data_IF_914511792967
#
_entry.id   IF_914511792967
#
_cell.length_a   1.000
_cell.length_b   1.000
_cell.length_c   1.000
_cell.angle_alpha   90.00
_cell.angle_beta   90.00
_cell.angle_gamma   90.00
#
_symmetry.space_group_name_H-M   'P 1'
#
loop_
_entity.id
_entity.type
_entity.pdbx_description
1 polymer ?
#
# COMPACT_ATOMS: atom_id res chain seq x y z
N UNK A 1 2.00 4.95 -20.70
CA UNK A 1 3.00 5.76 -20.82
C UNK A 1 3.03 6.52 -22.02
N UNK A 2 2.44 5.74 -23.36
CA UNK A 2 2.45 6.06 -24.83
C UNK A 2 1.23 7.03 -24.91
N UNK A 3 0.11 6.49 -24.24
CA UNK A 3 -0.72 7.28 -23.99
C UNK A 3 -1.07 8.69 -23.27
N UNK A 4 0.18 8.67 -22.34
CA UNK A 4 0.27 10.03 -21.75
C UNK A 4 1.69 10.82 -22.25
N UNK A 5 1.99 10.66 -23.66
CA UNK A 5 3.25 11.15 -24.39
C UNK A 5 4.54 11.29 -24.57
N UNK A 6 4.46 9.54 -23.89
CA UNK A 6 5.89 9.24 -23.12
C UNK A 6 6.15 9.22 -21.65
N UNK A 7 7.69 9.06 -21.42
CA UNK A 7 8.26 9.15 -20.39
C UNK A 7 8.92 10.66 -20.53
N UNK A 8 8.72 11.81 -18.72
CA UNK A 8 8.98 13.03 -18.79
C UNK A 8 10.57 12.67 -18.80
N UNK A 9 11.17 12.09 -17.66
CA UNK A 9 12.55 11.74 -17.42
C UNK A 9 13.61 11.02 -18.38
N UNK A 10 12.34 9.91 -18.41
CA UNK A 10 13.28 8.80 -19.27
C UNK A 10 14.11 7.69 -18.13
N UNK A 11 13.53 7.77 -16.57
CA UNK A 11 14.01 6.64 -16.04
C UNK A 11 13.55 5.45 -16.08
N UNK A 12 14.60 4.61 -17.05
CA UNK A 12 14.90 3.35 -16.98
C UNK A 12 15.97 3.25 -17.92
N UNK A 13 16.47 2.39 -18.10
CA UNK A 13 17.69 2.30 -19.11
C UNK A 13 17.77 3.23 -19.84
N UNK A 14 18.06 4.57 -19.75
CA UNK A 14 18.60 5.45 -20.50
C UNK A 14 20.21 4.88 -21.01
N UNK A 15 20.47 4.98 -22.31
CA UNK A 15 21.53 4.32 -22.52
C UNK A 15 23.10 5.21 -22.13
N UNK A 16 22.54 6.64 -21.82
CA UNK A 16 23.02 7.59 -20.82
C UNK A 16 23.21 7.37 -19.43
N UNK A 17 22.87 6.94 -18.77
CA UNK A 17 22.44 6.64 -17.42
C UNK A 17 23.53 5.46 -16.46
N UNK A 18 24.14 4.72 -17.61
CA UNK A 18 24.09 3.83 -16.71
C UNK A 18 23.73 2.32 -15.99
N UNK A 19 22.17 2.86 -15.87
CA UNK A 19 21.07 2.44 -15.33
C UNK A 19 20.80 0.61 -15.75
N UNK A 20 21.20 -0.34 -15.33
CA UNK A 20 20.72 -1.38 -16.15
C UNK A 20 19.25 -2.11 -15.45
N UNK A 21 18.68 -0.78 -15.22
CA UNK A 21 16.72 -1.45 -15.26
C UNK A 21 16.21 -1.76 -16.52
N UNK A 22 15.50 -2.87 -16.71
CA UNK A 22 14.96 -3.59 -17.61
C UNK A 22 14.00 -2.49 -18.39
N UNK A 23 14.29 -1.57 -19.03
CA UNK A 23 13.13 -0.14 -19.50
C UNK A 23 12.45 -0.16 -19.89
N UNK A 24 12.19 -1.50 -21.11
CA UNK A 24 10.71 -1.86 -21.34
C UNK A 24 9.61 -2.20 -20.49
N UNK A 25 9.85 -2.20 -18.89
CA UNK A 25 8.75 -2.83 -17.83
C UNK A 25 8.95 -1.77 -17.01
N UNK A 26 9.53 -0.55 -16.69
CA UNK A 26 9.56 0.07 -15.34
C UNK A 26 8.36 1.19 -15.87
N UNK A 27 7.39 1.67 -14.51
CA UNK A 27 6.96 2.83 -14.47
C UNK A 27 7.40 3.82 -14.17
N UNK A 28 8.70 3.66 -13.36
CA UNK A 28 9.23 4.63 -12.40
C UNK A 28 9.62 5.62 -13.24
N UNK A 29 8.61 7.03 -12.97
CA UNK A 29 9.10 8.20 -13.66
C UNK A 29 8.19 9.29 -13.25
N UNK A 30 8.55 10.63 -12.76
CA UNK A 30 8.41 11.95 -12.55
C UNK A 30 8.41 13.00 -13.16
N UNK A 31 7.29 14.03 -12.93
CA UNK A 31 7.48 15.22 -13.61
C UNK A 31 6.21 15.67 -13.61
N UNK A 32 6.52 16.98 -14.07
CA UNK A 32 5.18 17.76 -14.74
C UNK A 32 4.48 17.52 -15.71
N UNK A 33 3.49 17.04 -15.77
CA UNK A 33 2.12 16.42 -17.19
C UNK A 33 1.20 15.55 -16.20
N UNK A 34 0.10 16.00 -16.63
CA UNK A 34 -0.23 17.09 -18.31
C UNK A 34 -0.10 18.07 -17.72
N UNK A 35 -0.08 19.26 -18.68
CA UNK A 35 -0.79 20.87 -18.45
C UNK A 35 -2.24 21.17 -17.83
N UNK A 36 -3.01 20.37 -17.40
CA UNK A 36 -4.43 20.83 -16.96
C UNK A 36 -4.60 19.28 -16.11
N UNK A 37 -5.70 19.62 -15.08
CA UNK A 37 -6.13 18.26 -14.17
C UNK A 37 -7.36 17.62 -14.89
N UNK A 38 -7.70 18.17 -15.94
CA UNK A 38 -9.04 17.45 -16.74
C UNK A 38 -8.33 16.42 -18.36
N UNK A 39 -7.17 16.74 -18.29
CA UNK A 39 -6.76 15.90 -18.86
C UNK A 39 -6.24 14.41 -18.04
N UNK A 40 -6.53 14.24 -16.58
CA UNK A 40 -5.94 13.28 -15.76
C UNK A 40 -6.93 12.92 -15.29
N UNK A 41 -6.84 11.00 -15.40
CA UNK A 41 -7.47 9.96 -15.79
C UNK A 41 -8.65 10.28 -14.04
N UNK A 42 -7.84 10.88 -12.84
CA UNK A 42 -8.56 10.74 -11.47
C UNK A 42 -9.67 11.89 -11.76
N UNK A 43 -9.53 13.25 -12.48
CA UNK A 43 -10.03 14.08 -12.81
C UNK A 43 -11.23 13.54 -13.00
N UNK A 44 -11.73 12.61 -14.21
CA UNK A 44 -12.50 11.90 -14.80
C UNK A 44 -13.41 11.23 -13.81
N UNK A 45 -12.66 10.14 -12.90
CA UNK A 45 -13.33 9.32 -12.13
C UNK A 45 -14.11 10.28 -11.01
N UNK A 46 -13.59 11.40 -10.48
CA UNK A 46 -14.04 12.71 -9.59
C UNK A 46 -15.33 13.42 -10.32
N UNK A 47 -15.62 13.42 -11.81
CA UNK A 47 -16.43 14.39 -12.08
C UNK A 47 -17.91 13.50 -12.80
N UNK A 48 -17.03 12.08 -12.90
CA UNK A 48 -17.72 11.04 -13.10
C UNK A 48 -18.91 10.72 -11.40
N UNK A 49 -17.94 10.58 -10.62
CA UNK A 49 -18.98 10.62 -9.35
C UNK A 49 -19.64 11.62 -8.60
N UNK A 50 -19.25 13.02 -9.11
CA UNK A 50 -20.39 14.23 -8.59
C UNK A 50 -21.48 13.87 -9.83
N UNK A 51 -21.65 13.64 -11.08
CA UNK A 51 -22.72 13.22 -11.79
C UNK A 51 -23.39 12.54 -10.95
N UNK A 52 -22.64 11.02 -10.89
CA UNK A 52 -23.79 10.20 -10.11
C UNK A 52 -24.30 10.95 -8.87
N UNK A 53 -23.84 11.46 -7.86
CA UNK A 53 -23.99 12.02 -6.79
C UNK A 53 -25.43 12.64 -6.92
N UNK A 54 -24.92 13.24 -8.24
CA UNK A 54 -26.48 14.47 -8.38
C UNK A 54 -27.54 14.07 -9.03
N UNK A 55 -27.82 12.86 -9.49
CA UNK A 55 -28.70 11.96 -10.10
C UNK A 55 -29.95 11.49 -9.09
N UNK A 56 -30.97 11.27 -9.41
CA UNK A 56 -31.96 10.79 -8.39
C UNK A 56 -31.97 8.78 -8.59
N UNK A 57 -31.92 8.63 -7.13
CA UNK A 57 -31.82 7.37 -7.35
C UNK A 57 -33.46 6.82 -6.66
N UNK A 58 -33.97 5.93 -7.42
CA UNK A 58 -35.59 5.60 -6.69
C UNK A 58 -34.99 4.10 -5.56
N UNK A 59 -33.31 3.61 -5.35
CA UNK A 59 -33.25 2.56 -4.07
C UNK A 59 -31.79 2.88 -4.04
N UNK A 60 -31.57 2.33 -2.64
CA UNK A 60 -30.26 2.02 -2.48
C UNK A 60 -29.32 1.74 -2.85
N UNK A 61 -28.04 2.27 -3.79
CA UNK A 61 -26.93 2.56 -4.36
C UNK A 61 -25.42 2.26 -3.86
N UNK A 62 -24.29 1.31 -4.53
CA UNK A 62 -22.98 1.03 -3.98
C UNK A 62 -22.76 1.76 -5.15
N UNK A 63 -21.33 2.75 -4.88
CA UNK A 63 -21.10 3.47 -5.43
C UNK A 63 -19.55 3.35 -5.14
N UNK A 64 -18.38 3.18 -6.13
CA UNK A 64 -16.92 2.64 -6.09
C UNK A 64 -16.20 3.41 -7.26
N UNK A 65 -15.49 4.14 -6.41
CA UNK A 65 -14.56 5.63 -7.03
C UNK A 65 -13.50 5.14 -6.83
N UNK A 66 -12.70 4.58 -7.75
CA UNK A 66 -11.34 4.65 -8.10
C UNK A 66 -10.41 5.75 -8.90
N UNK A 67 -9.21 5.81 -7.89
CA UNK A 67 -8.08 6.83 -8.22
C UNK A 67 -6.97 5.92 -8.17
N UNK A 68 -6.10 6.38 -9.45
CA UNK A 68 -5.43 5.71 -9.65
C UNK A 68 -3.96 6.39 -9.23
N UNK A 69 -3.84 7.81 -8.67
CA UNK A 69 -2.77 8.40 -7.85
C UNK A 69 -2.72 8.25 -6.80
N UNK A 70 -1.94 8.11 -5.78
CA UNK A 70 0.13 7.72 -6.24
C UNK A 70 1.05 7.36 -7.19
N UNK A 71 -0.06 6.57 -7.74
CA UNK A 71 0.99 5.29 -8.57
C UNK A 71 1.64 5.77 -9.57
N UNK A 72 3.29 4.98 -9.54
CA UNK A 72 4.00 5.60 -10.63
C UNK A 72 3.78 4.97 -12.13
N UNK A 73 3.60 5.89 -13.76
CA UNK A 73 4.70 7.24 -13.11
C UNK A 73 3.78 8.74 -11.83
N UNK A 74 4.73 8.93 -11.15
CA UNK A 74 3.90 10.27 -10.55
C UNK A 74 4.31 11.51 -11.43
N UNK A 75 2.71 11.65 -12.27
CA UNK A 75 2.86 12.97 -13.07
C UNK A 75 1.67 13.69 -12.27
N UNK A 76 1.66 14.96 -12.31
CA UNK A 76 0.41 15.54 -12.10
C UNK A 76 1.04 17.43 -12.79
N UNK A 77 -0.05 18.23 -12.86
CA UNK A 77 0.40 19.50 -12.81
C UNK A 77 0.95 20.19 -12.17
N UNK A 78 1.44 21.42 -13.23
CA UNK A 78 2.74 22.28 -12.31
C UNK A 78 2.33 22.74 -11.17
N UNK A 79 0.62 23.28 -10.56
CA UNK A 79 0.22 23.84 -9.50
C UNK A 79 0.59 22.76 -8.28
N UNK A 80 0.68 21.41 -8.76
CA UNK A 80 0.71 20.69 -7.41
C UNK A 80 2.00 20.09 -7.19
N UNK A 81 3.29 20.38 -7.78
CA UNK A 81 4.50 20.42 -7.62
C UNK A 81 4.87 21.48 -7.08
N UNK A 82 4.48 22.65 -7.07
CA UNK A 82 4.77 24.22 -6.60
C UNK A 82 4.17 23.67 -5.12
N UNK A 83 3.23 22.85 -4.78
CA UNK A 83 2.60 23.02 -3.42
C UNK A 83 3.93 21.96 -2.38
N UNK A 84 4.65 21.27 -3.09
CA UNK A 84 6.08 20.71 -2.07
C UNK A 84 7.48 21.07 -3.29
N UNK A 85 7.98 22.41 -3.07
CA UNK A 85 9.28 22.81 -3.30
C UNK A 85 10.45 22.07 -2.84
N UNK A 86 11.44 21.06 -3.81
CA UNK A 86 12.03 20.32 -2.74
C UNK A 86 13.31 20.89 -1.89
N UNK A 87 13.50 21.98 -1.35
CA UNK A 87 14.09 22.38 -0.04
C UNK A 87 13.06 22.60 1.03
N UNK A 88 11.61 21.77 1.02
CA UNK A 88 11.00 22.42 2.02
C UNK A 88 10.51 20.79 2.32
N UNK A 89 10.84 20.16 1.26
CA UNK A 89 10.54 18.26 1.80
C UNK A 89 10.90 18.02 2.89
N UNK A 90 10.30 17.04 3.65
CA UNK A 90 10.61 16.05 4.65
C UNK A 90 10.87 14.98 4.33
N UNK A 91 12.12 14.83 4.14
CA UNK A 91 12.57 13.13 3.36
C UNK A 91 12.41 12.33 4.20
N UNK A 92 11.71 10.87 3.70
CA UNK A 92 11.57 9.67 4.34
C UNK A 92 12.91 8.97 5.23
N UNK A 93 12.70 8.57 6.41
CA UNK A 93 13.86 7.78 7.36
C UNK A 93 14.47 7.10 5.95
N UNK A 94 15.95 6.72 5.87
CA UNK A 94 17.18 6.25 5.82
C UNK A 94 18.34 5.88 6.39
N UNK A 95 18.78 4.70 6.44
CA UNK A 95 19.67 3.74 7.23
C UNK A 95 20.59 2.91 6.37
N UNK A 96 21.91 3.39 5.81
CA UNK A 96 22.38 2.56 4.90
C UNK A 96 22.80 0.98 4.32
N UNK A 97 22.93 0.80 6.09
CA UNK A 97 23.07 -0.78 6.63
C UNK A 97 21.55 -1.21 6.95
N UNK A 98 20.52 -0.52 6.94
CA UNK A 98 19.41 -1.52 7.03
C UNK A 98 18.85 -2.48 7.33
N UNK A 99 19.13 -3.26 6.00
CA UNK A 99 19.54 -4.81 5.50
C UNK A 99 20.25 -5.35 6.08
N UNK A 100 21.16 -5.00 6.66
CA UNK A 100 21.92 -6.12 7.14
C UNK A 100 21.73 -6.97 8.25
N UNK A 101 20.80 -6.60 9.17
CA UNK A 101 20.41 -7.89 9.98
C UNK A 101 18.62 -9.07 9.37
N UNK A 102 18.53 -8.68 7.97
CA UNK A 102 17.46 -9.42 7.78
C UNK A 102 18.17 -10.47 7.07
N UNK A 103 17.24 -11.39 6.96
CA UNK A 103 17.70 -13.06 6.49
C UNK A 103 17.32 -12.84 4.68
N UNK A 104 18.79 -13.57 4.12
CA UNK A 104 18.54 -13.51 2.42
C UNK A 104 17.57 -13.94 2.30
N UNK A 105 16.79 -14.77 2.55
CA UNK A 105 15.61 -14.76 1.70
C UNK A 105 14.00 -13.76 1.66
N UNK A 106 14.60 -12.41 2.94
CA UNK A 106 14.18 -11.25 2.82
C UNK A 106 14.35 -10.46 1.89
N UNK A 107 15.46 -10.10 1.79
CA UNK A 107 16.41 -9.50 0.26
C UNK A 107 16.21 -9.55 -0.46
N UNK A 108 15.69 -10.76 -0.82
CA UNK A 108 15.86 -11.58 -2.23
C UNK A 108 14.08 -11.66 -2.70
N UNK A 109 13.20 -11.72 -1.40
CA UNK A 109 11.76 -11.75 -1.99
C UNK A 109 11.17 -10.30 -2.11
N UNK A 110 12.01 -9.26 -1.41
CA UNK A 110 11.80 -7.72 -1.64
C UNK A 110 12.72 -7.10 -2.51
N UNK A 111 13.67 -7.49 -2.89
CA UNK A 111 14.51 -7.02 -4.54
C UNK A 111 13.08 -6.84 -5.75
N UNK A 112 13.24 -6.08 -6.26
CA UNK A 112 12.36 -5.01 -7.54
C UNK A 112 13.43 -5.04 -8.19
N UNK A 113 14.31 -5.67 -9.40
CA UNK A 113 14.80 -5.65 -10.26
C UNK A 113 14.65 -4.92 -11.32
N UNK A 114 13.68 -3.66 -11.63
CA UNK A 114 12.91 -3.06 -12.24
C UNK A 114 12.40 -1.38 -11.42
N UNK A 115 12.82 -1.23 -10.29
CA UNK A 115 12.74 -0.15 -9.40
C UNK A 115 14.25 0.27 -8.88
N UNK A 116 14.11 1.71 -9.07
CA UNK A 116 15.42 2.32 -8.12
C UNK A 116 15.74 1.75 -7.03
N UNK A 117 17.00 1.68 -6.76
CA UNK A 117 17.34 1.80 -5.19
C UNK A 117 17.53 2.88 -4.53
N UNK A 118 17.51 3.62 -2.88
CA UNK A 118 17.32 4.50 -2.37
C UNK A 118 18.88 5.54 -2.80
N UNK A 119 20.13 4.38 -2.88
CA UNK A 119 21.50 4.53 -2.60
C UNK A 119 21.77 5.06 -4.28
N UNK A 120 21.50 4.82 -5.18
CA UNK A 120 21.41 5.77 -6.37
C UNK A 120 20.38 6.35 -6.99
N UNK A 121 18.90 7.31 -5.88
CA UNK A 121 18.34 8.49 -6.33
C UNK A 121 19.30 9.49 -5.01
N UNK A 122 20.50 9.04 -4.14
CA UNK A 122 20.92 9.99 -3.53
C UNK A 122 22.45 10.19 -4.25
N UNK A 123 22.92 9.02 -5.30
CA UNK A 123 24.01 9.38 -5.68
C UNK A 123 23.70 10.20 -6.71
N UNK A 124 22.54 10.32 -7.64
CA UNK A 124 22.53 11.12 -8.94
C UNK A 124 21.79 12.25 -8.20
N UNK A 125 21.17 12.54 -7.14
CA UNK A 125 20.12 13.85 -6.71
C UNK A 125 18.80 13.67 -7.13
N UNK A 126 18.35 12.52 -7.37
CA UNK A 126 16.93 12.11 -7.77
C UNK A 126 15.76 12.14 -6.90
N UNK A 127 16.42 11.68 -5.57
CA UNK A 127 15.69 11.17 -4.63
C UNK A 127 14.52 12.47 -4.04
N UNK A 128 14.74 13.80 -3.46
CA UNK A 128 13.71 14.94 -3.47
C UNK A 128 13.18 14.81 -4.65
N UNK A 129 13.86 14.94 -5.91
CA UNK A 129 12.62 15.05 -7.33
C UNK A 129 11.52 13.69 -7.18
N UNK A 130 12.13 12.66 -6.87
CA UNK A 130 11.24 11.38 -6.62
C UNK A 130 9.75 11.61 -5.68
N UNK A 131 10.43 12.69 -4.67
CA UNK A 131 9.21 12.55 -3.16
C UNK A 131 8.54 13.63 -3.25
N UNK A 132 8.92 14.92 -4.16
CA UNK A 132 7.98 15.65 -4.79
C UNK A 132 7.17 15.33 -5.39
N UNK A 133 7.24 14.55 -6.53
CA UNK A 133 6.34 13.95 -7.52
C UNK A 133 5.97 13.04 -6.78
N UNK A 134 5.81 12.12 -5.96
CA UNK A 134 4.85 11.21 -5.35
C UNK A 134 4.02 12.66 -4.23
N UNK A 135 4.49 13.51 -3.71
CA UNK A 135 3.90 14.31 -3.23
C UNK A 135 3.08 15.11 -3.86
N UNK A 136 3.32 15.54 -4.87
CA UNK A 136 2.48 16.35 -5.79
C UNK A 136 0.96 15.19 -6.44
N UNK A 137 1.37 14.20 -6.59
CA UNK A 137 0.12 13.56 -6.77
C UNK A 137 -0.61 12.92 -5.96
N UNK A 138 -0.27 13.39 -4.24
CA UNK A 138 -1.42 12.67 -3.16
C UNK A 138 -1.95 13.91 -3.13
N UNK A 139 -1.07 15.27 -3.10
CA UNK A 139 -2.01 16.56 -3.04
C UNK A 139 -3.01 16.50 -4.42
N UNK A 140 -2.65 15.99 -5.85
CA UNK A 140 -4.12 16.29 -6.39
C UNK A 140 -4.94 15.05 -6.16
N UNK A 141 -4.64 13.66 -5.61
CA UNK A 141 -5.31 12.93 -5.58
C UNK A 141 -6.63 12.97 -4.33
N UNK A 142 -6.07 13.92 -3.44
CA UNK A 142 -6.67 14.46 -2.00
C UNK A 142 -7.35 15.68 -2.57
N UNK A 143 -7.17 16.41 -3.43
CA UNK A 143 -8.33 17.37 -4.14
C UNK A 143 -9.51 17.09 -4.10
N UNK A 144 -8.80 16.00 -5.52
CA UNK A 144 -10.14 15.64 -5.93
C UNK A 144 -11.21 14.62 -5.19
N UNK A 145 -10.74 14.05 -4.51
CA UNK A 145 -11.63 12.93 -3.46
C UNK A 145 -12.51 14.31 -2.64
N UNK A 146 -11.44 15.02 -1.98
CA UNK A 146 -12.91 16.26 -1.62
C UNK A 146 -13.88 16.79 -2.64
N UNK A 147 -13.72 16.86 -3.94
CA UNK A 147 -14.70 17.42 -4.49
C UNK A 147 -15.80 16.54 -4.74
N UNK A 148 -15.23 15.07 -4.52
CA UNK A 148 -16.53 14.15 -4.34
C UNK A 148 -17.65 14.18 -3.08
N UNK A 149 -16.60 14.48 -2.21
CA UNK A 149 -17.02 14.45 -0.85
C UNK A 149 -17.96 15.19 -0.51
N UNK A 150 -17.35 16.61 -1.16
CA UNK A 150 -18.41 18.05 -1.14
C UNK A 150 -20.08 17.60 -2.23
N UNK A 151 -19.53 17.04 -2.97
CA UNK A 151 -20.74 16.46 -3.97
C UNK A 151 -21.46 15.91 -3.17
N UNK A 152 -21.24 15.18 -2.47
CA UNK A 152 -21.96 13.88 -1.52
C UNK A 152 -22.80 14.80 -0.18
N UNK A 153 -22.03 15.76 0.15
CA UNK A 153 -22.47 16.33 1.52
C UNK A 153 -23.30 17.43 0.69
N UNK A 154 -23.44 17.66 -0.32
CA UNK A 154 -24.70 18.82 -0.85
C UNK A 154 -26.04 17.93 -1.58
N UNK A 155 -25.14 16.82 -1.26
CA UNK A 155 -26.49 15.60 -2.35
C UNK A 155 -27.72 15.75 -1.48
N UNK A 156 -29.25 14.53 -2.03
CA UNK A 156 -29.64 14.34 -0.62
C UNK A 156 -29.29 12.85 0.24
N UNK A 157 -28.06 12.25 -0.69
CA UNK A 157 -27.64 11.08 0.52
C UNK A 157 -26.56 11.67 1.50
N UNK A 158 -26.41 12.65 1.93
CA UNK A 158 -25.58 13.15 2.46
C UNK A 158 -25.99 12.41 3.95
N UNK A 159 -26.55 12.52 4.63
CA UNK A 159 -27.05 11.57 5.68
C UNK A 159 -27.24 10.54 6.08
N UNK A 160 -27.32 9.45 4.84
CA UNK A 160 -27.52 8.06 4.69
C UNK A 160 -27.07 7.50 3.95
N UNK A 161 -25.53 7.96 3.50
CA UNK A 161 -24.16 6.92 3.30
C UNK A 161 -23.14 6.62 4.02
N UNK A 162 -22.72 5.95 3.75
CA UNK A 162 -21.59 5.15 4.75
C UNK A 162 -20.63 5.66 3.31
N UNK A 163 -19.25 6.26 4.36
CA UNK A 163 -18.42 6.48 3.29
C UNK A 163 -16.96 5.55 3.26
N UNK A 164 -16.70 5.08 2.96
CA UNK A 164 -15.46 4.04 3.06
C UNK A 164 -14.19 4.68 2.20
N UNK A 165 -12.93 5.10 2.63
CA UNK A 165 -11.65 5.74 2.07
C UNK A 165 -10.74 4.61 2.62
N UNK A 166 -9.76 3.94 1.62
CA UNK A 166 -8.77 3.49 1.16
C UNK A 166 -7.75 3.24 0.82
N UNK A 167 -6.67 3.11 1.07
CA UNK A 167 -5.68 2.70 -0.12
C UNK A 167 -5.32 1.12 -0.19
N UNK A 168 -5.13 0.91 -1.24
CA UNK A 168 -4.96 -0.50 -1.66
C UNK A 168 -3.78 -1.29 -0.77
N UNK A 169 -2.87 -0.80 -0.99
CA UNK A 169 -1.25 -0.74 -0.75
C UNK A 169 -0.72 0.38 0.11
N UNK A 170 0.51 0.20 0.60
CA UNK A 170 1.19 1.29 1.13
C UNK A 170 2.24 1.00 -0.13
N UNK A 171 3.77 2.20 0.06
CA UNK A 171 4.76 2.27 -0.43
C UNK A 171 5.78 2.94 -0.43
N UNK A 172 7.28 1.94 -0.37
CA UNK A 172 8.52 2.91 0.11
C UNK A 172 8.76 3.84 -0.82
N UNK A 173 8.88 5.12 -0.38
CA UNK A 173 9.46 6.10 -1.38
C UNK A 173 10.80 6.24 -0.71
N UNK A 174 11.93 5.47 -0.32
CA UNK A 174 13.62 5.51 -0.28
C UNK A 174 13.51 4.46 1.17
N UNK A 175 12.72 3.94 1.94
CA UNK A 175 13.03 3.49 3.22
C UNK A 175 12.97 1.91 2.60
N UNK A 176 13.82 1.48 3.06
CA UNK A 176 14.21 -0.32 3.38
C UNK A 176 14.86 -0.13 1.56
N UNK A 177 16.11 0.86 1.40
CA UNK A 177 16.66 0.86 0.19
C UNK A 177 15.94 0.83 -1.00
N UNK A 178 14.44 1.44 -1.28
CA UNK A 178 13.17 1.10 -2.52
C UNK A 178 13.03 1.69 -2.81
N UNK A 179 12.03 1.77 -4.09
CA UNK A 179 11.11 2.68 -4.37
C UNK A 179 10.13 1.65 -5.24
N UNK A 180 9.41 0.92 -4.04
CA UNK A 180 8.47 0.33 -4.64
C UNK A 180 7.20 -0.43 -3.59
N UNK A 181 6.36 -1.32 -3.81
CA UNK A 181 5.15 -1.87 -2.70
C UNK A 181 5.71 -2.91 -2.54
N UNK A 182 6.37 -3.93 -3.45
CA UNK A 182 6.23 -5.35 -3.03
C UNK A 182 7.02 -5.83 -1.43
N UNK A 183 6.66 -5.62 -0.74
CA UNK A 183 7.42 -6.00 0.76
C UNK A 183 6.43 -6.50 2.22
N UNK A 184 6.52 -7.03 2.85
CA UNK A 184 5.78 -7.61 4.27
C UNK A 184 6.09 -6.60 5.07
N UNK A 185 6.98 -5.77 5.19
CA UNK A 185 7.15 -4.35 5.87
C UNK A 185 6.05 -3.52 6.02
N UNK A 186 6.38 -2.26 7.02
CA UNK A 186 5.12 -1.20 7.40
C UNK A 186 4.65 -0.46 6.09
N UNK A 187 5.62 0.02 5.65
CA UNK A 187 5.25 1.23 4.50
C UNK A 187 4.22 0.70 3.51
N UNK A 188 4.87 -0.55 3.35
CA UNK A 188 3.96 -1.13 1.91
C UNK A 188 2.61 -1.81 2.67
N UNK A 189 2.70 -2.30 3.57
CA UNK A 189 1.19 -3.00 4.24
C UNK A 189 0.46 -2.02 5.20
N UNK A 190 0.71 -0.89 5.73
CA UNK A 190 -0.24 0.01 6.13
C UNK A 190 -0.48 0.84 4.97
N UNK A 191 -2.13 1.61 5.63
CA UNK A 191 -2.68 2.44 4.52
C UNK A 191 -3.75 3.40 4.97
N UNK A 192 -3.96 4.30 4.49
CA UNK A 192 -5.19 4.89 4.68
C UNK A 192 -6.70 4.18 5.16
N UNK A 193 -6.73 4.02 6.56
CA UNK A 193 -8.60 3.77 6.23
C UNK A 193 -9.03 4.80 7.40
N UNK A 194 -10.72 5.00 6.26
CA UNK A 194 -11.32 5.88 6.58
C UNK A 194 -12.57 5.71 7.00
N UNK A 195 -13.52 5.24 7.98
CA UNK A 195 -15.26 5.13 7.32
C UNK A 195 -16.04 6.39 8.42
N UNK A 196 -16.91 6.84 7.77
CA UNK A 196 -17.72 7.98 8.25
C UNK A 196 -19.25 6.83 7.81
N UNK A 197 -19.64 6.83 8.82
CA UNK A 197 -21.58 6.54 9.23
C UNK A 197 -22.77 7.07 9.47
N UNK A 198 -23.88 7.03 9.19
CA UNK A 198 -24.57 7.61 9.43
C UNK A 198 -24.94 7.40 11.44
N UNK A 199 -24.33 8.78 12.07
CA UNK A 199 -25.01 8.83 13.34
C UNK A 199 -23.68 8.19 14.14
N UNK A 200 -22.45 8.04 13.32
CA UNK A 200 -21.33 7.05 13.93
C UNK A 200 -20.40 8.43 14.32
N UNK A 201 -19.52 8.05 15.74
CA UNK A 201 -18.76 8.92 16.52
C UNK A 201 -17.75 9.53 15.50
N UNK A 202 -17.99 10.91 15.83
CA UNK A 202 -17.02 12.35 15.18
C UNK A 202 -15.56 12.14 15.67
N UNK A 203 -14.38 11.64 14.57
CA UNK A 203 -13.22 12.39 15.20
C UNK A 203 -12.18 11.09 15.89
N UNK A 204 -13.26 10.35 16.17
CA UNK A 204 -12.07 9.25 16.60
C UNK A 204 -11.08 8.23 15.67
N UNK A 205 -9.73 7.84 16.43
CA UNK A 205 -8.92 7.59 15.77
C UNK A 205 -8.62 6.29 16.83
N UNK A 206 -8.31 5.04 15.91
CA UNK A 206 -8.15 4.10 16.44
C UNK A 206 -7.31 3.43 16.06
N UNK A 207 -6.21 3.05 17.11
CA UNK A 207 -5.14 2.12 17.11
C UNK A 207 -5.04 0.52 16.54
N UNK A 208 -6.29 0.40 16.84
CA UNK A 208 -6.31 -1.23 16.20
C UNK A 208 -5.80 -2.06 14.90
N UNK A 209 -4.72 -3.11 14.55
CA UNK A 209 -4.63 -3.89 14.05
C UNK A 209 -6.02 -3.99 12.93
N UNK A 210 -6.39 -3.38 11.73
CA UNK A 210 -7.08 -3.92 10.72
C UNK A 210 -6.96 -3.94 9.40
N UNK A 211 -7.71 -5.45 8.92
CA UNK A 211 -7.33 -5.53 7.58
C UNK A 211 -8.61 -5.05 6.57
N UNK A 212 -7.77 -4.98 5.49
CA UNK A 212 -8.61 -4.78 3.92
C UNK A 212 -10.03 -5.60 3.51
N UNK A 213 -9.73 -6.71 4.62
CA UNK A 213 -10.52 -7.95 4.35
C UNK A 213 -11.55 -8.05 5.49
N UNK A 214 -11.85 -6.98 6.12
CA UNK A 214 -13.07 -6.48 7.59
C UNK A 214 -13.47 -5.37 6.84
N UNK A 215 -13.47 -4.89 5.47
CA UNK A 215 -14.31 -4.00 4.82
C UNK A 215 -15.52 -4.75 4.46
N UNK A 216 -15.43 -5.87 3.80
CA UNK A 216 -16.61 -6.35 3.35
C UNK A 216 -17.10 -6.79 4.03
N UNK A 217 -17.01 -7.26 5.24
CA UNK A 217 -17.90 -8.03 6.73
C UNK A 217 -18.59 -6.60 7.03
N UNK A 218 -17.49 -5.37 7.34
CA UNK A 218 -18.07 -3.95 7.75
C UNK A 218 -19.25 -3.38 6.82
N UNK A 219 -19.46 -3.71 5.41
CA UNK A 219 -20.29 -2.81 4.85
C UNK A 219 -21.23 -3.64 5.03
N UNK A 220 -21.54 -5.10 5.14
CA UNK A 220 -22.74 -5.66 4.82
C UNK A 220 -22.87 -5.52 6.39
N UNK A 221 -22.66 -5.59 7.36
CA UNK A 221 -23.62 -5.81 9.06
C UNK A 221 -24.23 -4.01 8.59
N UNK A 222 -22.86 -3.01 8.48
CA UNK A 222 -23.39 -1.38 8.42
C UNK A 222 -24.89 -1.47 7.70
N UNK A 223 -24.68 -1.95 6.29
CA UNK A 223 -26.22 -1.92 5.92
C UNK A 223 -27.20 -2.95 5.91
N UNK A 224 -26.99 -3.60 7.09
CA UNK A 224 -28.31 -4.63 7.87
C UNK A 224 -28.07 -5.62 6.89
N UNK A 225 -27.46 -5.96 6.07
CA UNK A 225 -27.41 -7.25 5.21
C UNK A 225 -26.80 -8.51 5.49
N UNK A 226 -26.86 -9.54 4.99
CA UNK A 226 -26.52 -11.01 5.47
C UNK A 226 -25.20 -10.81 5.86
N UNK A 227 -24.76 -11.79 6.99
CA UNK A 227 -22.98 -12.00 6.42
C UNK A 227 -22.92 -13.25 5.87
N UNK A 228 -21.22 -13.06 5.07
CA UNK A 228 -21.41 -13.91 4.15
C UNK A 228 -20.02 -15.01 5.20
N UNK A 229 -20.54 -16.23 4.95
CA UNK A 229 -19.90 -17.61 5.87
C UNK A 229 -18.27 -17.51 5.05
N UNK A 230 -18.15 -16.81 3.52
CA UNK A 230 -16.89 -17.48 3.23
C UNK A 230 -15.86 -16.26 3.19
N UNK A 231 -16.24 -14.87 4.27
CA UNK A 231 -15.42 -13.85 4.41
C UNK A 231 -14.65 -14.28 5.83
N UNK A 232 -13.40 -14.02 5.56
CA UNK A 232 -12.37 -14.22 6.49
C UNK A 232 -12.27 -12.91 7.50
N UNK A 233 -12.59 -11.86 6.86
CA UNK A 233 -12.54 -10.84 7.68
C UNK A 233 -13.90 -10.40 8.99
N UNK A 234 -13.16 -9.83 10.00
CA UNK A 234 -14.13 -9.08 11.01
C UNK A 234 -15.08 -7.79 11.04
N UNK A 235 -16.29 -7.17 11.26
CA UNK A 235 -17.03 -6.30 11.37
C UNK A 235 -15.82 -5.28 12.34
N UNK A 236 -15.97 -4.14 11.57
CA UNK A 236 -15.20 -2.72 12.16
C UNK A 236 -16.90 -2.52 12.82
N UNK A 237 -17.48 -2.44 12.51
CA UNK A 237 -18.65 -1.40 13.19
C UNK A 237 -18.80 -1.41 14.17
N UNK A 238 -18.55 -2.30 15.45
CA UNK A 238 -18.36 -2.02 16.86
C UNK A 238 -17.54 -0.68 17.12
N UNK A 239 -16.03 -0.76 16.53
CA UNK A 239 -15.23 -0.30 16.39
C UNK A 239 -15.75 1.32 15.94
N UNK A 240 -15.87 1.81 14.64
CA UNK A 240 -16.51 2.67 14.62
C UNK A 240 -17.79 3.47 15.64
N UNK A 241 -18.55 2.82 16.23
CA UNK A 241 -19.66 2.70 16.67
C UNK A 241 -18.89 3.16 18.04
N UNK A 242 -17.72 3.48 18.62
CA UNK A 242 -16.83 3.63 19.70
C UNK A 242 -17.45 2.69 20.62
N UNK A 243 -18.01 1.49 20.48
CA UNK A 243 -18.54 0.18 21.54
C UNK A 243 -16.96 -0.56 21.61
N UNK A 244 -16.43 -0.67 20.77
CA UNK A 244 -14.99 -0.85 21.17
C UNK A 244 -13.71 -0.56 20.82
N UNK A 245 -12.13 -1.07 21.23
CA UNK A 245 -11.56 -0.44 20.90
C UNK A 245 -10.46 -1.89 20.18
N UNK A 246 -10.98 -2.32 19.35
CA UNK A 246 -10.34 -3.55 18.91
C UNK A 246 -8.82 -3.96 19.28
N UNK A 247 -9.06 -4.05 20.65
CA UNK A 247 -7.79 -3.93 21.60
C UNK A 247 -7.55 -5.71 21.11
N UNK A 248 -6.07 -5.90 20.53
CA UNK A 248 -5.56 -7.86 20.49
C UNK A 248 -6.08 -8.09 19.08
N UNK A 249 -6.57 -6.68 18.07
CA UNK A 249 -6.92 -8.35 17.09
C UNK A 249 -5.30 -8.19 16.13
N UNK A 250 -5.54 -8.55 15.27
CA UNK A 250 -4.26 -8.65 13.97
C UNK A 250 -4.57 -8.89 13.19
N UNK A 251 -3.56 -7.89 12.11
CA UNK A 251 -3.82 -8.06 10.88
C UNK A 251 -2.93 -8.84 9.88
N UNK A 252 -2.76 -9.59 9.35
CA UNK A 252 -2.35 -10.81 8.11
C UNK A 252 -2.06 -9.87 6.91
N UNK A 253 -0.48 -9.82 6.13
CA UNK A 253 -0.55 -9.84 5.03
C UNK A 253 1.00 -10.80 4.57
N UNK A 254 0.66 -11.31 3.32
CA UNK A 254 1.05 -12.68 2.44
C UNK A 254 1.59 -12.06 1.27
N UNK A 255 3.12 -12.62 1.01
CA UNK A 255 3.61 -12.32 0.11
C UNK A 255 4.55 -13.16 -0.68
N UNK A 256 4.00 -13.81 -1.92
CA UNK A 256 4.68 -14.68 -2.71
C UNK A 256 3.97 -16.22 -1.83
N UNK A 257 4.87 -17.18 -1.81
CA UNK A 257 4.12 -18.66 -1.22
C UNK A 257 4.94 -19.33 -0.05
N UNK A 258 4.04 -19.23 0.83
CA UNK A 258 4.08 -19.29 2.46
C UNK A 258 5.50 -17.52 3.57
N UNK A 259 5.39 -16.54 3.09
CA UNK A 259 5.85 -15.49 3.45
C UNK A 259 4.51 -14.66 4.04
N UNK A 260 4.71 -14.81 5.37
CA UNK A 260 3.36 -14.06 6.27
C UNK A 260 4.09 -13.00 7.11
N UNK A 261 3.37 -11.66 6.75
CA UNK A 261 3.75 -10.89 8.36
C UNK A 261 2.32 -10.75 9.34
N UNK A 262 2.08 -11.10 10.39
CA UNK A 262 1.83 -10.83 11.80
C UNK A 262 1.74 -9.38 11.96
N UNK A 263 0.80 -8.01 11.73
CA UNK A 263 0.70 -7.11 12.50
C UNK A 263 -0.49 -6.88 13.79
N UNK A 264 0.22 -6.77 14.90
CA UNK A 264 -0.61 -6.65 16.15
C UNK A 264 -0.53 -5.20 16.57
N UNK A 265 -0.84 -4.48 17.44
CA UNK A 265 -0.97 -2.90 17.62
C UNK A 265 0.49 -2.39 18.13
N UNK A 266 1.42 -3.14 18.61
CA UNK A 266 2.83 -2.80 18.69
C UNK A 266 3.57 -3.59 17.82
N UNK A 267 3.57 -4.87 17.83
CA UNK A 267 4.62 -5.37 16.70
C UNK A 267 4.58 -6.02 15.80
N UNK A 268 5.52 -6.07 15.18
CA UNK A 268 5.38 -6.67 13.62
C UNK A 268 6.42 -7.99 13.52
N UNK A 269 5.52 -9.27 13.04
CA UNK A 269 5.96 -10.21 13.20
C UNK A 269 6.31 -11.01 11.72
N UNK A 270 7.58 -11.13 11.23
CA UNK A 270 7.43 -12.05 9.45
C UNK A 270 7.99 -12.93 9.50
N UNK A 271 7.12 -14.28 9.57
CA UNK A 271 8.01 -15.55 9.32
C UNK A 271 8.06 -15.67 7.67
N UNK A 272 8.96 -16.30 7.10
CA UNK A 272 9.33 -16.93 5.59
C UNK A 272 9.15 -18.21 5.37
N UNK A 273 9.24 -18.69 4.29
CA UNK A 273 9.12 -20.20 3.72
C UNK A 273 10.47 -20.94 4.16
N UNK A 274 11.05 -20.63 4.16
CA UNK A 274 12.62 -21.18 4.91
C UNK A 274 12.69 -21.37 6.18
N UNK A 275 11.74 -20.88 6.90
CA UNK A 275 11.78 -20.99 8.67
C UNK A 275 12.14 -19.37 9.11
N UNK A 276 13.33 -18.85 8.28
CA UNK A 276 13.78 -17.40 8.78
C UNK A 276 12.24 -16.48 9.30
N UNK A 277 12.94 -15.34 10.11
CA UNK A 277 11.99 -14.22 10.80
C UNK A 277 12.67 -13.10 11.19
N UNK A 278 11.69 -12.47 11.32
CA UNK A 278 11.88 -10.65 11.70
C UNK A 278 10.62 -10.32 12.08
N UNK A 279 11.14 -9.10 13.29
CA UNK A 279 10.08 -9.17 14.64
C UNK A 279 10.79 -7.66 14.96
N UNK A 280 9.75 -6.47 14.83
CA UNK A 280 9.73 -5.41 15.01
C UNK A 280 8.91 -4.98 15.75
N UNK A 281 9.45 -4.08 16.98
CA UNK A 281 8.72 -3.23 17.79
C UNK A 281 8.45 -1.82 17.68
N UNK A 282 7.38 -1.52 16.69
CA UNK A 282 6.81 -0.24 16.42
C UNK A 282 6.32 0.89 17.62
N UNK A 283 6.55 0.94 18.11
CA UNK A 283 6.82 1.56 19.98
C UNK A 283 8.10 2.40 19.90
N UNK A 284 9.12 1.40 19.87
CA UNK A 284 10.70 1.69 20.22
C UNK A 284 11.14 2.28 18.86
N UNK A 285 10.86 1.46 17.54
CA UNK A 285 11.51 1.23 16.20
C UNK A 285 10.42 1.14 15.31
N UNK A 286 9.51 2.37 15.26
CA UNK A 286 8.88 2.81 13.85
C UNK A 286 8.98 2.40 12.57
N UNK A 287 10.05 2.40 12.75
CA UNK A 287 10.91 2.41 11.09
C UNK A 287 11.47 0.87 10.61
N UNK A 288 11.59 -0.08 11.18
CA UNK A 288 11.88 -1.60 11.44
C UNK A 288 13.61 -1.86 10.87
N UNK A 289 13.98 -1.10 11.89
CA UNK A 289 15.55 -0.87 11.59
C UNK A 289 16.54 -1.80 11.91
N UNK A 290 15.88 -1.88 13.57
CA UNK A 290 16.43 -3.32 14.29
C UNK A 290 15.44 -4.65 14.42
N UNK A 291 16.39 -5.76 13.70
CA UNK A 291 14.99 -6.56 13.82
C UNK A 291 15.18 -8.27 14.82
N UNK A 292 14.65 -7.76 15.87
CA UNK A 292 14.62 -8.43 17.19
C UNK A 292 14.44 -9.64 17.15
N UNK A 293 14.20 -10.58 16.28
CA UNK A 293 13.81 -12.17 16.42
C UNK A 293 14.86 -13.03 16.93
N UNK A 294 15.57 -12.72 16.71
CA UNK A 294 17.18 -13.51 17.32
C UNK A 294 17.41 -13.23 18.67
N UNK A 295 16.60 -12.13 19.20
CA UNK A 295 16.98 -11.60 20.68
C UNK A 295 16.15 -12.38 21.61
N UNK A 296 16.45 -13.25 22.46
CA UNK A 296 15.45 -14.24 24.24
C UNK A 296 15.03 -13.22 24.39
N UNK A 297 14.80 -12.17 24.87
CA UNK A 297 13.88 -10.73 25.49
C UNK A 297 12.31 -10.82 24.82
N UNK A 298 12.33 -11.40 23.14
CA UNK A 298 11.26 -11.41 22.83
C UNK A 298 10.99 -12.59 22.53
N UNK A 299 11.47 -13.80 22.92
CA UNK A 299 10.71 -15.05 22.56
C UNK A 299 9.15 -15.41 22.93
N UNK A 300 8.58 -14.70 23.67
CA UNK A 300 6.89 -14.67 24.09
C UNK A 300 6.58 -14.60 23.46
N UNK A 301 6.85 -12.80 22.54
CA UNK A 301 6.49 -12.04 21.81
C UNK A 301 6.06 -12.80 20.85
N UNK A 302 7.67 -13.10 19.99
CA UNK A 302 7.57 -13.57 19.28
C UNK A 302 6.43 -15.30 18.83
N UNK A 303 6.40 -16.33 20.07
CA UNK A 303 5.77 -17.53 20.41
C UNK A 303 4.32 -17.02 19.94
N UNK A 304 3.81 -15.44 20.82
CA UNK A 304 2.36 -15.37 20.63
C UNK A 304 1.79 -14.82 18.80
N UNK A 305 2.75 -14.12 18.37
CA UNK A 305 2.37 -13.70 17.00
C UNK A 305 2.61 -14.55 15.98
N UNK A 306 3.42 -16.16 16.23
CA UNK A 306 3.53 -16.52 15.06
C UNK A 306 2.20 -17.93 15.58
N UNK A 307 1.31 -17.87 16.21
CA UNK A 307 0.10 -18.61 16.58
C UNK A 307 -1.17 -18.02 15.51
N UNK A 308 -0.77 -16.51 15.72
CA UNK A 308 -1.50 -16.08 14.53
C UNK A 308 -1.53 -16.78 12.97
N UNK A 309 -0.09 -16.96 12.61
CA UNK A 309 0.14 -17.70 11.48
C UNK A 309 -1.14 -18.32 10.65
N UNK A 310 -1.14 -18.70 9.38
CA UNK A 310 -2.31 -19.75 9.07
C UNK A 310 -1.35 -21.17 9.27
N UNK A 311 -2.17 -22.05 9.42
CA UNK A 311 -1.80 -23.57 9.16
C UNK A 311 -1.04 -23.71 8.11
N UNK A 312 -1.80 -23.03 7.38
CA UNK A 312 -1.12 -23.81 5.75
C UNK A 312 -1.40 -22.47 4.89
N UNK A 313 -0.51 -22.42 3.69
CA UNK A 313 -0.28 -21.30 2.91
C UNK A 313 -1.27 -21.94 1.77
N UNK A 314 -1.93 -21.09 0.96
CA UNK A 314 -2.36 -21.30 -0.63
C UNK A 314 -1.70 -21.47 -1.98
N UNK A 315 -1.89 -22.56 -2.76
CA UNK A 315 -1.15 -22.73 -3.71
C UNK A 315 -1.13 -21.42 -4.53
N UNK A 316 0.22 -21.30 -4.70
CA UNK A 316 0.36 -20.06 -5.73
C UNK A 316 -0.65 -20.54 -7.30
N UNK A 317 -1.12 -19.59 -7.76
CA UNK A 317 -1.85 -19.74 -9.13
C UNK A 317 -0.92 -19.91 -10.20
N UNK A 318 -1.19 -20.70 -11.45
CA UNK A 318 -0.14 -21.15 -12.37
C UNK A 318 -0.29 -19.41 -13.09
N UNK A 319 0.98 -19.37 -13.52
CA UNK A 319 1.61 -17.76 -13.71
C UNK A 319 1.21 -17.76 -15.38
N UNK A 320 0.57 -17.35 -16.03
CA UNK A 320 -0.10 -17.43 -17.25
C UNK A 320 0.56 -16.20 -17.69
N UNK A 321 1.43 -15.44 -17.14
CA UNK A 321 2.24 -14.51 -18.24
C UNK A 321 3.31 -14.35 -17.57
N UNK A 322 4.76 -14.39 -18.52
CA UNK A 322 6.04 -13.78 -17.58
C UNK A 322 5.91 -12.45 -17.50
N UNK A 323 6.62 -12.39 -16.06
CA UNK A 323 6.55 -11.12 -15.97
C UNK A 323 7.94 -11.04 -15.17
N UNK A 324 9.01 -10.09 -15.16
CA UNK A 324 10.32 -9.79 -14.13
C UNK A 324 9.97 -10.83 -12.79
N UNK A 325 8.90 -10.25 -12.10
CA UNK A 325 8.34 -10.48 -10.65
C UNK A 325 8.72 -11.82 -10.50
N UNK A 326 7.98 -12.32 -11.75
CA UNK A 326 7.76 -14.26 -11.37
C UNK A 326 9.04 -14.64 -11.79
N UNK A 327 9.61 -14.74 -12.95
CA UNK A 327 10.95 -15.24 -13.01
C UNK A 327 11.52 -15.06 -11.88
N UNK A 328 11.83 -13.56 -10.85
CA UNK A 328 12.43 -13.41 -9.55
C UNK A 328 11.87 -14.40 -8.72
N UNK A 329 10.82 -14.59 -8.60
CA UNK A 329 10.11 -15.49 -7.81
C UNK A 329 10.62 -16.80 -7.84
N UNK A 330 10.48 -16.93 -9.09
CA UNK A 330 10.71 -19.18 -9.43
C UNK A 330 12.43 -19.02 -9.05
N UNK A 331 13.34 -18.31 -9.16
CA UNK A 331 14.51 -18.15 -9.03
C UNK A 331 15.10 -18.44 -7.70
N UNK A 332 14.19 -17.47 -6.67
CA UNK A 332 14.34 -17.22 -5.45
C UNK A 332 14.30 -18.24 -4.66
N UNK A 333 12.91 -19.19 -5.10
CA UNK A 333 12.15 -20.62 -4.77
C UNK A 333 13.27 -21.41 -5.00
N UNK A 334 13.82 -21.47 -6.24
CA UNK A 334 14.49 -22.70 -6.45
C UNK A 334 16.00 -22.32 -6.27
N UNK A 335 16.84 -21.55 -5.68
CA UNK A 335 17.59 -20.96 -4.62
C UNK A 335 17.69 -21.07 -3.36
N UNK A 336 16.86 -21.28 -2.92
CA UNK A 336 16.20 -21.76 -1.39
C UNK A 336 16.04 -23.47 -1.16
N UNK A 337 16.03 -23.56 -2.51
CA UNK A 337 15.66 -25.39 -2.96
C UNK A 337 13.97 -25.77 -2.47
N UNK A 338 13.10 -24.93 -2.45
CA UNK A 338 11.86 -24.80 -1.60
C UNK A 338 10.87 -24.61 -3.37
N UNK A 339 10.15 -25.73 -3.41
CA UNK A 339 8.95 -26.26 -4.55
C UNK A 339 7.77 -25.66 -3.90
N UNK A 340 7.07 -24.20 -4.35
CA UNK A 340 6.13 -23.87 -4.21
C UNK A 340 4.94 -25.02 -4.43
N UNK A 341 3.98 -25.07 -3.78
CA UNK A 341 2.66 -25.73 -4.06
C UNK A 341 1.95 -24.96 -5.04
N UNK A 342 1.58 -25.28 -6.76
CA UNK A 342 1.02 -24.91 -7.94
C UNK A 342 -0.25 -25.11 -8.03
N UNK A 343 -1.34 -24.48 -8.16
CA UNK A 343 -3.01 -24.84 -7.96
C UNK A 343 -2.91 -25.49 -9.61
N UNK A 344 -3.07 -26.65 -10.20
CA UNK A 344 -3.05 -26.83 -11.29
C UNK A 344 -4.65 -26.68 -11.74
#
# INVERSE_FOLDING_TARGET
IEEYGGRIRGFGPHPENEFVWDSDRTNTDWGVFPERDEDMIDYKSAMWAKDKLNEEHDRPFFLAVGFIRPHAPWYAPQKWFDMHPPEQLTMPPYLEDDLDDVPQISRDLHEVPMMPTTEWAIETGEWPNIVQGYLASVSFVDHYIGEVLKALDNSPYADNTIVVLWGDHGYHIGEKNRFAKHSLWEETSRVPMMIRAPGGVEGQVSEAAVSLLDLYPTLLDMAGLPACAANEGASLKPIVAGEDKGAGRYAMTSYGYANHAIRGERYRYIRFVDGSEELYDHRDDPNEWTNLADDPAYAEVKQRLAQQLPDHSAALTPVTSRTAVNDHFAEMYRKAGIEPRIKN
#
